data_IF_114275414344
#
_entry.id   IF_114275414344
#
_cell.length_a   1.000
_cell.length_b   1.000
_cell.length_c   1.000
_cell.angle_alpha   90.00
_cell.angle_beta   90.00
_cell.angle_gamma   90.00
#
_symmetry.space_group_name_H-M   'P 1'
#
loop_
_entity.id
_entity.type
_entity.pdbx_description
1 polymer ?
#
# COMPACT_ATOMS: atom_id res chain seq x y z
N UNK A 1 -74.45 2.37 2.05
CA UNK A 1 -73.38 2.84 1.24
C UNK A 1 -72.56 2.64 2.71
N UNK A 2 -71.36 1.87 2.14
CA UNK A 2 -69.53 1.64 2.51
C UNK A 2 -69.41 2.65 1.64
N UNK A 3 -68.56 4.04 2.17
CA UNK A 3 -67.32 3.91 1.33
C UNK A 3 -65.98 3.77 1.42
N UNK A 4 -65.70 3.11 0.47
CA UNK A 4 -64.16 2.68 0.29
C UNK A 4 -63.67 3.84 -0.06
N UNK A 5 -63.00 4.60 1.70
CA UNK A 5 -62.02 5.41 1.32
C UNK A 5 -60.93 4.27 1.26
N UNK A 6 -59.96 4.67 0.45
CA UNK A 6 -58.78 3.50 -0.03
C UNK A 6 -57.56 4.07 0.79
N UNK A 7 -57.22 3.38 1.62
CA UNK A 7 -56.16 3.76 2.78
C UNK A 7 -55.40 4.87 2.13
N UNK A 8 -54.90 5.66 2.68
CA UNK A 8 -53.84 7.03 2.36
C UNK A 8 -52.37 6.57 1.99
N UNK A 9 -52.69 7.18 0.54
CA UNK A 9 -51.38 6.83 -0.11
C UNK A 9 -49.72 6.58 0.28
N UNK A 10 -50.05 5.99 1.09
CA UNK A 10 -48.73 5.60 1.67
C UNK A 10 -47.34 6.44 1.66
N UNK A 11 -45.85 5.79 2.28
CA UNK A 11 -45.24 6.36 1.58
C UNK A 11 -44.60 6.71 0.06
N UNK A 12 -45.53 6.05 -0.67
CA UNK A 12 -45.22 5.93 -2.30
C UNK A 12 -46.04 7.30 -2.48
N UNK A 13 -46.81 8.03 -1.78
CA UNK A 13 -46.95 9.64 -2.61
C UNK A 13 -45.76 10.67 -2.63
N UNK A 14 -45.14 10.08 -1.73
CA UNK A 14 -43.68 11.36 -1.38
C UNK A 14 -43.18 11.04 -2.87
N UNK A 15 -42.54 12.28 -2.84
CA UNK A 15 -41.19 12.71 -3.89
C UNK A 15 -40.15 11.94 -3.51
N UNK A 16 -39.25 11.60 -4.57
CA UNK A 16 -38.27 11.09 -4.41
C UNK A 16 -37.36 11.88 -3.45
N UNK A 17 -37.15 13.09 -3.26
CA UNK A 17 -36.44 14.22 -2.22
C UNK A 17 -36.79 13.58 -0.67
N UNK A 18 -38.03 13.32 -0.24
CA UNK A 18 -38.59 13.43 1.36
C UNK A 18 -38.09 11.82 1.37
N UNK A 19 -38.39 11.10 0.24
CA UNK A 19 -38.14 9.86 0.36
C UNK A 19 -36.77 9.63 0.66
N UNK A 20 -35.85 10.08 0.09
CA UNK A 20 -34.38 10.05 0.12
C UNK A 20 -34.16 10.48 1.60
N UNK A 21 -34.96 12.17 2.37
CA UNK A 21 -34.74 12.43 3.50
C UNK A 21 -35.11 11.53 4.60
N UNK A 22 -35.94 10.49 4.48
CA UNK A 22 -36.21 9.65 5.02
C UNK A 22 -35.44 8.08 5.22
N UNK A 23 -34.88 7.47 3.70
CA UNK A 23 -33.75 6.88 4.29
C UNK A 23 -32.51 7.38 4.33
N UNK A 24 -31.97 8.68 4.44
CA UNK A 24 -31.31 9.47 5.02
C UNK A 24 -30.90 9.49 6.47
N UNK A 25 -32.23 8.88 7.35
CA UNK A 25 -32.01 8.46 8.95
C UNK A 25 -32.51 6.79 9.13
N UNK A 26 -32.51 6.20 8.08
CA UNK A 26 -32.18 5.03 8.08
C UNK A 26 -31.02 4.19 7.85
N UNK A 27 -30.78 3.00 8.74
CA UNK A 27 -29.43 2.24 8.51
C UNK A 27 -29.91 1.00 7.02
N UNK A 28 -28.98 0.39 6.79
CA UNK A 28 -28.80 -0.58 5.37
C UNK A 28 -29.99 -1.34 5.43
N UNK A 29 -30.34 -2.15 6.60
CA UNK A 29 -31.30 -3.36 7.15
C UNK A 29 -32.43 -1.95 7.39
N UNK A 30 -32.91 -1.74 7.77
CA UNK A 30 -34.02 -1.06 7.38
C UNK A 30 -34.57 -0.49 6.08
N UNK A 31 -33.37 0.50 5.40
CA UNK A 31 -33.67 0.02 3.67
C UNK A 31 -33.28 -0.77 2.88
N UNK A 32 -33.25 -2.10 3.41
CA UNK A 32 -33.56 -3.97 2.64
C UNK A 32 -34.63 -3.82 3.26
N UNK A 33 -35.46 -3.46 4.84
CA UNK A 33 -36.71 -3.99 4.72
C UNK A 33 -37.92 -3.33 4.03
N UNK A 34 -37.15 -2.32 3.97
CA UNK A 34 -38.35 -1.64 2.85
C UNK A 34 -38.05 -2.26 1.86
N UNK A 35 -37.24 -1.86 0.91
CA UNK A 35 -37.61 -2.94 -0.61
C UNK A 35 -38.60 -3.98 -0.64
N UNK A 36 -38.01 -4.86 0.56
CA UNK A 36 -39.51 -6.00 0.38
C UNK A 36 -40.82 -6.14 0.56
N UNK A 37 -40.50 -4.71 0.81
CA UNK A 37 -42.21 -4.30 1.15
C UNK A 37 -43.35 -4.08 -0.18
N UNK A 38 -42.98 -3.76 -1.32
CA UNK A 38 -43.32 -3.53 -2.74
C UNK A 38 -42.47 -3.34 -4.01
N UNK A 39 -42.48 -3.93 -4.89
CA UNK A 39 -41.77 -3.59 -6.42
C UNK A 39 -41.60 -2.03 -6.27
N UNK A 40 -42.76 -1.32 -6.62
CA UNK A 40 -42.64 0.66 -6.30
C UNK A 40 -41.91 1.00 -5.08
N UNK A 41 -42.02 0.55 -3.92
CA UNK A 41 -40.89 1.26 -2.81
C UNK A 41 -39.30 0.27 -3.19
N UNK A 42 -39.35 -1.17 -3.59
CA UNK A 42 -37.92 -1.22 -4.07
C UNK A 42 -37.25 -0.49 -5.14
N UNK A 43 -38.28 0.31 -6.22
CA UNK A 43 -37.62 1.41 -6.50
C UNK A 43 -37.57 2.40 -6.31
N UNK A 44 -38.32 3.36 -5.29
CA UNK A 44 -38.21 4.31 -4.85
C UNK A 44 -37.06 4.29 -3.59
N UNK A 45 -36.90 3.40 -3.50
CA UNK A 45 -35.64 3.27 -2.65
C UNK A 45 -34.06 3.25 -2.98
N UNK A 46 -34.32 2.61 -4.88
CA UNK A 46 -33.03 2.88 -5.40
C UNK A 46 -32.22 4.41 -5.55
N UNK A 47 -32.57 5.76 -4.54
CA UNK A 47 -32.02 6.38 -4.69
C UNK A 47 -30.31 6.63 -4.07
N UNK A 48 -29.58 7.86 -4.38
CA UNK A 48 -28.22 7.05 -4.52
C UNK A 48 -27.47 7.59 -3.29
N UNK A 49 -28.38 7.38 -1.85
CA UNK A 49 -27.57 6.84 -0.23
C UNK A 49 -28.15 5.61 -0.42
N UNK A 50 -29.12 4.56 -1.35
CA UNK A 50 -28.98 3.27 -0.83
C UNK A 50 -27.61 2.96 -1.59
N UNK A 51 -27.67 3.42 -2.92
CA UNK A 51 -26.35 2.93 -3.84
C UNK A 51 -25.05 2.94 -3.20
N UNK A 52 -25.08 3.96 -2.49
CA UNK A 52 -23.63 4.62 -1.66
C UNK A 52 -23.35 3.09 -0.88
N UNK A 53 -23.42 2.48 -0.49
CA UNK A 53 -23.62 1.05 0.55
C UNK A 53 -23.00 -0.10 -0.90
N UNK A 54 -23.13 0.65 -2.15
CA UNK A 54 -22.47 -0.68 -3.20
C UNK A 54 -21.11 -0.03 -3.56
N UNK A 55 -20.70 1.29 -3.38
CA UNK A 55 -19.49 1.99 -4.17
C UNK A 55 -18.15 1.88 -3.18
N UNK A 56 -17.88 1.18 -1.99
CA UNK A 56 -17.31 0.53 -1.34
C UNK A 56 -17.26 -1.13 -0.54
N UNK A 57 -16.39 -1.74 -0.98
CA UNK A 57 -16.60 -3.53 -0.63
C UNK A 57 -15.40 -3.59 0.10
N UNK A 58 -15.51 -4.33 1.24
CA UNK A 58 -14.46 -5.24 1.92
C UNK A 58 -14.65 -6.86 1.35
N UNK A 59 -14.39 -7.88 0.65
CA UNK A 59 -14.98 -9.20 0.12
C UNK A 59 -13.39 -9.60 0.77
N UNK A 60 -13.65 -11.28 1.64
CA UNK A 60 -12.87 -12.06 1.60
C UNK A 60 -12.53 -12.89 0.56
N UNK A 61 -11.57 -13.22 0.39
CA UNK A 61 -11.19 -14.30 -0.38
C UNK A 61 -11.53 -15.30 0.00
N UNK A 62 -12.76 -15.68 0.17
CA UNK A 62 -13.82 -17.44 0.47
C UNK A 62 -14.49 -17.36 -0.28
N UNK A 63 -15.24 -18.79 -0.38
CA UNK A 63 -15.59 -18.84 -1.75
C UNK A 63 -17.39 -18.92 -1.52
N UNK A 64 -17.76 -18.31 -0.25
CA UNK A 64 -19.16 -18.06 -0.26
C UNK A 64 -19.23 -16.47 -0.08
N UNK A 65 -18.52 -15.88 -0.02
CA UNK A 65 -17.80 -14.28 -0.25
C UNK A 65 -17.84 -14.31 -1.40
N UNK A 66 -17.11 -14.81 -2.45
CA UNK A 66 -16.63 -14.15 -3.72
C UNK A 66 -17.95 -15.02 -4.72
N UNK A 67 -18.68 -16.15 -4.80
CA UNK A 67 -19.94 -16.69 -4.71
C UNK A 67 -20.77 -15.71 -4.82
N UNK A 68 -21.60 -14.83 -3.49
CA UNK A 68 -21.79 -13.69 -3.17
C UNK A 68 -21.70 -12.68 -4.20
N UNK A 69 -20.30 -12.19 -4.10
CA UNK A 69 -19.86 -10.77 -4.92
C UNK A 69 -20.10 -11.63 -6.23
N UNK A 70 -20.09 -12.40 -7.42
CA UNK A 70 -20.36 -12.88 -8.77
C UNK A 70 -22.08 -12.65 -8.96
N UNK A 71 -22.93 -13.28 -7.55
CA UNK A 71 -24.40 -13.37 -7.82
C UNK A 71 -25.03 -11.44 -7.54
N UNK A 72 -24.09 -10.77 -7.26
CA UNK A 72 -24.86 -9.60 -6.72
C UNK A 72 -24.23 -8.56 -7.93
N UNK A 73 -23.21 -8.72 -8.67
CA UNK A 73 -22.78 -8.06 -10.02
C UNK A 73 -23.36 -8.72 -11.32
N UNK A 74 -23.98 -10.23 -11.27
CA UNK A 74 -24.60 -10.58 -12.36
C UNK A 74 -26.15 -9.52 -12.71
N UNK A 75 -25.84 -9.55 -14.12
CA UNK A 75 -27.45 -9.18 -15.12
C UNK A 75 -26.97 -7.43 -14.36
N UNK A 76 -25.89 -6.85 -14.41
CA UNK A 76 -25.67 -5.13 -13.90
C UNK A 76 -26.75 -5.11 -12.41
N UNK A 77 -26.50 -5.55 -11.80
CA UNK A 77 -26.91 -5.62 -10.38
C UNK A 77 -25.75 -4.59 -9.94
N UNK A 78 -26.31 -4.91 -8.55
CA UNK A 78 -26.12 -3.39 -7.47
C UNK A 78 -24.51 -3.38 -7.49
N UNK A 79 -24.15 -4.81 -7.92
CA UNK A 79 -22.71 -5.05 -6.82
C UNK A 79 -21.86 -4.48 -8.13
N UNK A 80 -22.33 -3.75 -9.29
CA UNK A 80 -21.47 -2.82 -10.34
C UNK A 80 -21.30 -1.88 -10.01
N UNK A 81 -21.93 -1.14 -9.09
CA UNK A 81 -21.79 0.06 -8.39
C UNK A 81 -20.75 0.40 -7.96
N UNK A 82 -20.00 -0.71 -7.56
CA UNK A 82 -18.11 -0.67 -6.90
C UNK A 82 -17.28 -0.08 -7.65
N UNK A 83 -16.57 0.79 -6.57
CA UNK A 83 -15.79 1.51 -7.15
C UNK A 83 -14.33 1.48 -6.31
N UNK A 84 -14.39 1.47 -4.81
CA UNK A 84 -13.45 1.76 -3.84
C UNK A 84 -13.56 -0.73 -3.63
N UNK A 85 -12.94 -1.24 -4.10
CA UNK A 85 -12.59 -2.58 -3.69
C UNK A 85 -11.57 -3.14 -2.71
N UNK A 86 -11.74 -3.62 -1.46
CA UNK A 86 -10.68 -4.00 -0.84
C UNK A 86 -10.72 -5.49 -0.93
N UNK A 87 -10.17 -6.54 -1.59
CA UNK A 87 -9.70 -8.00 -1.20
C UNK A 87 -9.24 -8.34 -0.11
N UNK A 88 -9.50 -9.28 1.05
CA UNK A 88 -9.14 -9.36 1.68
C UNK A 88 -8.32 -11.45 1.89
N UNK A 89 -7.15 -11.49 1.52
CA UNK A 89 -6.75 -13.16 1.60
C UNK A 89 -6.89 -13.14 3.45
N UNK A 90 -6.85 -14.79 3.45
CA UNK A 90 -6.57 -15.19 4.64
C UNK A 90 -6.09 -16.02 4.97
N UNK A 91 -4.92 -16.09 6.39
CA UNK A 91 -4.38 -16.97 6.77
C UNK A 91 -4.42 -17.57 7.56
N UNK A 92 -4.86 -18.96 7.59
CA UNK A 92 -5.51 -19.51 8.75
C UNK A 92 -4.39 -20.15 9.34
N UNK A 93 -4.80 -20.68 10.83
CA UNK A 93 -3.36 -21.65 11.52
C UNK A 93 -3.62 -22.46 10.98
N UNK A 94 -2.18 -23.37 10.34
CA UNK A 94 -2.47 -24.62 9.58
C UNK A 94 -1.57 -25.01 10.96
N UNK A 95 -2.81 -25.37 12.11
CA UNK A 95 -2.01 -25.88 13.43
C UNK A 95 -1.88 -27.35 12.69
N UNK A 96 -0.63 -28.12 13.44
CA UNK A 96 -0.23 -29.28 12.86
C UNK A 96 -0.29 -29.77 11.36
N UNK A 97 1.40 -29.99 11.30
CA UNK A 97 1.69 -30.84 10.13
C UNK A 97 1.22 -32.21 10.42
N UNK A 98 0.37 -33.28 10.26
CA UNK A 98 -0.47 -34.38 10.38
C UNK A 98 0.25 -34.70 10.63
N UNK A 99 0.75 -35.59 12.34
CA UNK A 99 0.87 -36.60 12.89
C UNK A 99 0.61 -37.76 12.02
N UNK A 100 1.22 -38.74 11.49
CA UNK A 100 0.73 -39.53 10.99
C UNK A 100 -0.41 -40.90 11.48
N UNK A 101 -1.55 -40.52 10.74
CA UNK A 101 -2.85 -41.22 11.07
C UNK A 101 -3.90 -41.00 12.08
N UNK A 102 -4.13 -39.69 11.88
CA UNK A 102 -5.50 -39.04 12.38
C UNK A 102 -6.35 -38.52 11.42
N UNK A 103 -7.50 -38.98 10.98
CA UNK A 103 -8.91 -38.34 10.25
C UNK A 103 -8.96 -36.92 10.78
N UNK A 104 -8.91 -35.95 9.36
CA UNK A 104 -9.48 -34.64 10.18
C UNK A 104 -10.93 -34.23 10.55
N UNK A 105 -11.16 -34.03 11.57
CA UNK A 105 -12.69 -33.07 11.41
C UNK A 105 -12.38 -32.07 10.88
N UNK A 106 -14.00 -31.83 10.19
CA UNK A 106 -13.77 -30.69 8.91
C UNK A 106 -14.05 -29.11 9.97
N UNK A 107 -13.25 -28.55 10.25
CA UNK A 107 -13.55 -27.44 10.07
C UNK A 107 -14.42 -26.49 8.75
N UNK A 108 -15.39 -26.15 9.05
CA UNK A 108 -16.27 -25.78 7.83
C UNK A 108 -15.52 -24.03 7.31
N UNK A 109 -14.68 -23.91 7.34
CA UNK A 109 -13.88 -22.80 6.49
C UNK A 109 -14.01 -23.38 4.72
N UNK A 110 -14.38 -23.44 3.76
CA UNK A 110 -14.10 -23.39 2.77
C UNK A 110 -12.94 -22.65 2.11
N UNK A 111 -11.68 -22.98 2.19
CA UNK A 111 -10.87 -23.33 1.36
C UNK A 111 -11.11 -23.21 -0.20
N UNK A 112 -11.07 -21.80 0.02
CA UNK A 112 -11.48 -22.18 -2.03
C UNK A 112 -10.50 -22.11 -2.81
N UNK A 113 -10.15 -23.08 -3.62
CA UNK A 113 -9.33 -23.32 -5.10
C UNK A 113 -8.59 -21.60 -5.13
N UNK A 114 -7.64 -21.44 -5.95
CA UNK A 114 -7.12 -20.33 -6.68
C UNK A 114 -7.48 -20.14 -8.19
N UNK A 115 -7.76 -21.70 -8.47
CA UNK A 115 -8.26 -21.45 -9.86
C UNK A 115 -9.88 -21.15 -9.91
N UNK A 116 -10.74 -21.74 -8.61
CA UNK A 116 -12.46 -21.34 -8.05
C UNK A 116 -12.40 -19.48 -8.26
N UNK A 117 -11.39 -19.50 -7.14
CA UNK A 117 -11.57 -17.91 -6.94
C UNK A 117 -11.16 -16.86 -8.23
N UNK A 118 -10.17 -17.13 -8.72
CA UNK A 118 -9.74 -16.30 -10.37
C UNK A 118 -10.85 -16.59 -11.22
N UNK A 119 -12.26 -17.72 -11.03
CA UNK A 119 -13.26 -17.84 -11.91
C UNK A 119 -14.19 -16.93 -11.41
N UNK A 120 -14.42 -16.62 -10.51
CA UNK A 120 -15.59 -15.94 -9.81
C UNK A 120 -14.90 -14.45 -8.99
N UNK A 121 -13.97 -13.80 -9.34
CA UNK A 121 -13.56 -12.62 -9.96
C UNK A 121 -13.66 -12.43 -11.08
N UNK A 122 -13.20 -13.31 -11.79
CA UNK A 122 -12.95 -13.01 -13.24
C UNK A 122 -14.30 -12.42 -13.71
N UNK A 123 -15.31 -13.40 -13.74
CA UNK A 123 -16.83 -12.91 -13.78
C UNK A 123 -17.35 -11.69 -13.43
N UNK A 124 -17.17 -11.85 -11.88
CA UNK A 124 -17.30 -10.21 -10.81
C UNK A 124 -17.13 -9.26 -11.65
N UNK A 125 -15.81 -8.96 -12.24
CA UNK A 125 -15.35 -8.20 -12.82
C UNK A 125 -15.10 -7.82 -14.21
N UNK A 126 -15.77 -8.85 -15.63
CA UNK A 126 -16.26 -8.71 -16.34
C UNK A 126 -17.80 -8.09 -16.42
N UNK A 127 -18.48 -8.28 -14.91
CA UNK A 127 -19.65 -7.86 -14.68
C UNK A 127 -19.66 -6.15 -14.73
N UNK A 128 -18.99 -6.05 -13.62
CA UNK A 128 -18.59 -4.45 -13.58
C UNK A 128 -17.85 -3.81 -14.79
N UNK A 129 -16.99 -4.40 -15.54
CA UNK A 129 -16.65 -3.36 -16.62
C UNK A 129 -17.71 -3.50 -17.45
N UNK A 130 -18.43 -4.82 -17.92
CA UNK A 130 -19.94 -4.27 -18.63
C UNK A 130 -20.83 -3.48 -18.38
N UNK A 131 -20.72 -3.30 -17.31
CA UNK A 131 -22.19 -2.39 -16.58
C UNK A 131 -21.62 -0.93 -16.03
N UNK A 132 -20.33 -0.72 -16.21
CA UNK A 132 -19.89 0.76 -16.49
C UNK A 132 -20.07 1.08 -17.93
N UNK A 133 -20.95 1.56 -18.53
CA UNK A 133 -22.07 1.59 -19.74
C UNK A 133 -20.77 3.14 -20.51
N UNK A 134 -19.66 3.02 -19.68
CA UNK A 134 -18.68 4.04 -19.81
C UNK A 134 -17.49 3.14 -19.96
N UNK A 135 -15.97 3.26 -20.66
CA UNK A 135 -14.76 2.82 -20.45
C UNK A 135 -14.32 3.68 -19.15
N UNK A 136 -14.89 3.61 -17.87
CA UNK A 136 -14.76 3.98 -16.66
C UNK A 136 -13.87 2.87 -15.96
N UNK A 137 -12.61 3.12 -15.66
CA UNK A 137 -12.04 2.45 -14.60
C UNK A 137 -12.31 2.11 -13.22
N UNK A 138 -12.38 0.75 -12.71
CA UNK A 138 -12.53 1.20 -11.17
C UNK A 138 -11.78 2.14 -10.38
N UNK A 139 -12.11 2.69 -9.49
CA UNK A 139 -11.60 3.89 -8.48
C UNK A 139 -10.60 3.24 -7.67
N UNK A 140 -10.96 2.67 -7.21
CA UNK A 140 -9.50 2.24 -6.13
C UNK A 140 -9.70 0.64 -6.01
N UNK A 141 -8.41 -0.26 -5.70
CA UNK A 141 -8.46 -1.50 -5.40
C UNK A 141 -7.39 -1.96 -4.49
N UNK A 142 -7.98 -2.37 -3.25
CA UNK A 142 -6.96 -2.60 -2.25
C UNK A 142 -6.86 -4.30 -1.97
N UNK A 143 -5.19 -4.71 -1.82
CA UNK A 143 -5.33 -5.87 -1.33
C UNK A 143 -4.57 -5.83 -0.14
N UNK A 144 -5.32 -6.55 1.02
CA UNK A 144 -5.25 -6.80 2.34
C UNK A 144 -5.03 -8.04 2.61
N UNK A 145 -4.72 -8.52 4.12
CA UNK A 145 -5.00 -10.07 4.75
C UNK A 145 -5.09 -9.94 5.58
N UNK A 146 -5.84 -10.99 6.40
CA UNK A 146 -6.36 -11.28 7.52
C UNK A 146 -6.14 -12.52 8.05
N UNK A 147 -4.88 -12.44 9.05
CA UNK A 147 -4.35 -13.07 10.22
C UNK A 147 -5.20 -13.71 11.08
N UNK A 148 -5.73 -15.11 11.05
CA UNK A 148 -6.54 -15.65 11.61
C UNK A 148 -6.19 -16.07 13.03
N UNK A 149 -4.93 -16.25 13.34
CA UNK A 149 -3.86 -16.22 14.29
C UNK A 149 -3.84 -15.79 15.45
N UNK A 150 -3.50 -14.27 14.65
CA UNK A 150 -3.73 -13.11 15.83
C UNK A 150 -5.11 -12.62 16.13
N UNK A 151 -6.08 -13.72 16.12
CA UNK A 151 -7.24 -13.33 16.54
C UNK A 151 -7.25 -14.38 17.68
N UNK A 152 -6.55 -15.12 17.89
CA UNK A 152 -6.82 -16.52 19.04
C UNK A 152 -6.58 -15.61 20.75
N UNK A 153 -7.76 -15.87 21.52
CA UNK A 153 -7.46 -14.79 22.88
C UNK A 153 -6.49 -15.98 23.49
N UNK A 154 -5.68 -14.60 23.89
CA UNK A 154 -4.62 -15.00 25.25
C UNK A 154 -3.10 -15.33 24.36
N UNK A 155 -2.97 -14.65 23.08
CA UNK A 155 -2.37 -15.13 22.69
C UNK A 155 -2.01 -13.49 21.24
N UNK A 156 -0.89 -13.02 21.98
CA UNK A 156 -0.73 -11.81 21.33
C UNK A 156 0.19 -11.54 20.43
N UNK A 157 0.03 -10.61 18.92
CA UNK A 157 0.86 -10.64 17.90
C UNK A 157 2.37 -11.17 17.87
N UNK A 158 3.01 -10.55 19.03
CA UNK A 158 4.61 -10.90 19.56
C UNK A 158 4.44 -12.82 20.16
N UNK A 159 3.60 -13.44 20.06
CA UNK A 159 3.16 -14.64 20.65
C UNK A 159 3.36 -15.57 19.31
N UNK A 160 2.63 -15.03 18.21
CA UNK A 160 2.45 -15.21 16.82
C UNK A 160 3.36 -14.88 15.78
N UNK A 161 4.30 -14.08 15.77
CA UNK A 161 5.36 -13.76 14.73
C UNK A 161 6.65 -13.18 15.35
N UNK A 162 7.48 -13.70 15.48
CA UNK A 162 9.28 -13.85 15.83
C UNK A 162 9.92 -13.51 14.37
N UNK A 163 10.73 -12.84 14.67
CA UNK A 163 11.88 -12.31 13.33
C UNK A 163 11.97 -13.33 12.89
N UNK A 164 11.76 -14.93 12.53
CA UNK A 164 12.00 -15.99 11.94
C UNK A 164 11.20 -15.88 10.32
N UNK A 165 11.52 -15.89 9.35
CA UNK A 165 11.31 -16.04 8.07
C UNK A 165 10.21 -16.77 8.19
N UNK A 166 10.41 -17.87 8.55
CA UNK A 166 9.15 -19.37 8.54
C UNK A 166 8.07 -18.67 9.25
N UNK A 167 7.97 -18.00 10.12
CA UNK A 167 6.48 -17.27 10.53
C UNK A 167 5.52 -16.73 9.56
N UNK A 168 6.42 -15.41 8.60
CA UNK A 168 6.14 -14.85 7.88
C UNK A 168 6.20 -15.24 6.37
N UNK A 169 6.40 -16.58 5.76
CA UNK A 169 6.07 -17.53 4.54
C UNK A 169 4.88 -17.22 4.65
N UNK A 170 4.01 -17.98 5.15
CA UNK A 170 2.48 -17.49 5.21
C UNK A 170 1.57 -16.98 4.46
N UNK A 171 1.74 -15.58 5.16
CA UNK A 171 1.30 -14.23 4.79
C UNK A 171 1.81 -13.98 3.68
N UNK A 172 3.38 -14.23 3.28
CA UNK A 172 4.02 -14.13 2.30
C UNK A 172 3.22 -14.54 1.13
N UNK A 173 3.59 -15.82 1.10
CA UNK A 173 2.43 -17.03 0.30
C UNK A 173 1.19 -16.34 -0.39
N UNK A 174 0.68 -15.64 1.28
CA UNK A 174 -1.28 -15.52 0.82
C UNK A 174 -1.27 -14.27 -0.10
N UNK A 175 -0.41 -13.46 0.11
CA UNK A 175 0.31 -12.09 -0.92
C UNK A 175 0.70 -12.41 -1.97
N UNK A 176 1.27 -13.45 -2.18
CA UNK A 176 1.48 -13.65 -3.60
C UNK A 176 0.15 -14.09 -4.26
N UNK A 177 -0.26 -15.02 -3.65
CA UNK A 177 -1.38 -16.10 -3.91
C UNK A 177 -2.66 -15.00 -4.52
N UNK A 178 -3.19 -13.90 -3.43
CA UNK A 178 -3.68 -13.03 -3.44
C UNK A 178 -3.57 -11.95 -4.86
N UNK A 179 -2.51 -11.48 -4.79
CA UNK A 179 -1.57 -10.73 -5.96
C UNK A 179 -1.92 -11.29 -7.30
N UNK A 180 -1.33 -12.85 -7.77
CA UNK A 180 -1.62 -13.13 -8.42
C UNK A 180 -2.81 -13.65 -9.48
N UNK A 181 -3.83 -14.10 -8.34
CA UNK A 181 -4.75 -14.14 -8.65
C UNK A 181 -6.03 -12.71 -9.02
N UNK A 182 -5.48 -11.74 -8.13
CA UNK A 182 -6.46 -10.70 -8.24
C UNK A 182 -6.11 -9.98 -10.03
N UNK A 183 -4.86 -9.94 -10.19
CA UNK A 183 -4.08 -9.75 -11.46
C UNK A 183 -4.31 -10.22 -12.78
N UNK A 184 -4.11 -11.57 -12.59
CA UNK A 184 -5.18 -12.57 -13.89
C UNK A 184 -6.11 -12.16 -13.84
N UNK A 185 -7.37 -12.06 -12.86
CA UNK A 185 -8.58 -11.32 -12.91
C UNK A 185 -8.91 -10.84 -13.60
N UNK A 186 -8.24 -9.51 -13.16
CA UNK A 186 -8.14 -8.14 -14.00
C UNK A 186 -7.85 -7.79 -15.41
N UNK A 187 -6.62 -8.80 -16.18
CA UNK A 187 -6.43 -8.61 -16.79
C UNK A 187 -7.17 -9.39 -18.15
N UNK A 188 -7.81 -10.63 -17.26
CA UNK A 188 -8.87 -11.76 -18.26
C UNK A 188 -10.07 -11.22 -17.90
N UNK A 189 -10.54 -10.06 -17.53
CA UNK A 189 -12.05 -9.32 -17.80
C UNK A 189 -11.84 -8.09 -18.20
N UNK A 190 -10.37 -7.62 -18.64
CA UNK A 190 -9.88 -6.48 -19.19
C UNK A 190 -10.35 -5.14 -18.32
N UNK A 191 -10.95 -5.39 -16.91
CA UNK A 191 -10.99 -4.41 -16.23
C UNK A 191 -9.95 -3.62 -15.78
N UNK A 192 -10.21 -2.09 -16.33
CA UNK A 192 -9.29 -1.31 -15.58
C UNK A 192 -9.42 -0.25 -14.40
N UNK A 193 -7.76 0.01 -13.62
CA UNK A 193 -8.29 0.92 -11.93
C UNK A 193 -7.42 2.03 -12.19
N UNK A 194 -7.62 2.65 -11.62
CA UNK A 194 -6.91 3.86 -10.91
C UNK A 194 -5.87 4.22 -9.98
N UNK A 195 -6.17 3.30 -8.95
CA UNK A 195 -5.44 3.31 -7.62
C UNK A 195 -5.80 1.59 -7.91
N UNK A 196 -4.36 1.86 -7.32
CA UNK A 196 -3.73 0.11 -6.47
C UNK A 196 -3.15 0.28 -5.11
N UNK A 197 -3.42 -0.61 -4.09
CA UNK A 197 -2.82 -0.73 -3.09
C UNK A 197 -2.52 -1.84 -2.86
N UNK A 198 -0.97 -2.06 -2.54
CA UNK A 198 -0.66 -3.61 -2.31
C UNK A 198 -0.30 -4.31 -0.97
N UNK A 199 -0.64 -4.34 -0.11
CA UNK A 199 -0.35 -4.40 1.36
C UNK A 199 -0.09 -3.42 2.17
N UNK A 200 0.09 -2.26 1.27
CA UNK A 200 1.10 -0.71 2.35
C UNK A 200 -0.32 -0.12 3.30
N UNK A 201 -0.31 -0.47 4.39
CA UNK A 201 -1.36 -0.05 5.29
C UNK A 201 -0.34 0.49 6.65
N UNK A 202 0.31 1.93 5.93
CA UNK A 202 1.59 2.43 6.37
C UNK A 202 1.11 2.25 8.22
N UNK A 203 -0.15 2.33 9.00
CA UNK A 203 -0.81 2.16 10.03
C UNK A 203 -0.68 1.19 10.81
N UNK A 204 -0.58 -0.14 9.72
CA UNK A 204 -0.90 -1.66 10.47
C UNK A 204 0.27 -2.79 9.60
N UNK A 205 1.11 -2.15 8.97
CA UNK A 205 1.96 -2.77 8.35
C UNK A 205 2.60 -4.33 8.90
N UNK A 206 2.26 -4.75 8.17
CA UNK A 206 1.88 -6.32 8.82
C UNK A 206 2.43 -7.45 7.47
N UNK A 207 2.17 -7.07 6.53
CA UNK A 207 2.34 -8.06 5.00
C UNK A 207 2.87 -6.75 3.86
N UNK A 208 3.85 -7.76 3.15
CA UNK A 208 4.60 -7.19 1.68
C UNK A 208 4.39 -8.34 0.82
N UNK A 209 4.89 -8.03 -0.43
CA UNK A 209 4.56 -8.29 -1.77
C UNK A 209 6.06 -8.81 -1.63
N UNK A 210 6.94 -10.79 -1.81
CA UNK A 210 7.84 -10.72 -2.14
C UNK A 210 7.97 -10.29 -3.65
N UNK A 211 9.31 -9.40 -3.60
CA UNK A 211 9.90 -8.88 -4.75
C UNK A 211 9.74 -10.38 -5.87
N UNK A 212 10.11 -11.16 -5.47
CA UNK A 212 10.20 -12.83 -6.29
C UNK A 212 8.72 -13.07 -7.47
N UNK A 213 7.32 -12.55 -6.11
CA UNK A 213 6.72 -13.16 -6.60
C UNK A 213 5.61 -11.63 -7.72
N UNK A 214 6.31 -10.23 -7.07
CA UNK A 214 5.82 -9.33 -7.80
C UNK A 214 6.21 -9.53 -9.42
N UNK A 215 7.41 -10.18 -9.80
CA UNK A 215 8.02 -10.79 -10.67
C UNK A 215 7.23 -11.50 -11.32
N UNK A 216 7.26 -12.55 -11.18
CA UNK A 216 6.66 -14.01 -11.56
C UNK A 216 5.44 -13.52 -11.94
N UNK A 217 4.49 -13.14 -11.25
CA UNK A 217 3.19 -12.21 -11.40
C UNK A 217 3.13 -11.55 -12.77
N UNK A 218 4.29 -10.05 -12.97
CA UNK A 218 3.86 -9.51 -14.18
C UNK A 218 4.86 -10.34 -15.40
N UNK A 219 5.19 -11.28 -15.68
CA UNK A 219 5.86 -12.21 -16.69
C UNK A 219 5.17 -12.96 -16.82
N UNK A 220 3.65 -13.28 -16.15
CA UNK A 220 3.00 -14.18 -16.26
C UNK A 220 1.91 -14.21 -17.32
N UNK A 221 1.45 -12.80 -16.06
CA UNK A 221 0.39 -12.71 -16.65
C UNK A 221 0.08 -10.76 -17.42
N UNK A 222 1.30 -10.39 -17.33
CA UNK A 222 1.53 -8.80 -18.41
C UNK A 222 0.56 -8.09 -18.07
N UNK A 223 -0.03 -7.74 -16.82
CA UNK A 223 -1.81 -6.70 -16.75
C UNK A 223 -1.20 -5.25 -17.45
N UNK A 224 -0.87 -5.14 -18.57
CA UNK A 224 -0.36 -3.75 -19.22
C UNK A 224 -1.99 -2.96 -19.27
N UNK A 225 -3.09 -3.76 -19.83
CA UNK A 225 -4.34 -2.85 -19.94
C UNK A 225 -5.02 -2.73 -18.63
N UNK A 226 -4.99 -3.20 -17.75
CA UNK A 226 -5.43 -3.20 -16.50
C UNK A 226 -4.71 -2.03 -15.65
N UNK A 227 -3.52 -1.86 -16.24
CA UNK A 227 -2.24 -0.90 -15.24
C UNK A 227 -2.52 0.25 -16.22
N UNK A 228 -2.62 0.43 -17.32
CA UNK A 228 -2.46 2.11 -18.25
C UNK A 228 -3.38 2.90 -17.73
N UNK A 229 -4.29 2.93 -17.14
CA UNK A 229 -5.13 3.33 -16.45
C UNK A 229 -4.69 4.07 -15.21
N UNK A 230 -3.96 3.62 -14.62
CA UNK A 230 -3.28 3.53 -12.85
C UNK A 230 -2.42 5.01 -12.77
N UNK A 231 -3.41 5.72 -12.06
CA UNK A 231 -2.94 7.13 -11.48
C UNK A 231 -2.05 7.11 -10.24
N UNK A 232 -2.62 6.29 -9.20
CA UNK A 232 -2.14 5.75 -7.88
C UNK A 232 -1.21 4.44 -7.48
N UNK A 233 -0.42 4.51 -7.19
CA UNK A 233 0.47 3.05 -6.68
C UNK A 233 0.61 3.43 -5.18
N UNK A 234 0.08 2.09 -4.17
CA UNK A 234 0.69 2.23 -3.53
C UNK A 234 1.16 0.85 -2.63
N UNK A 235 2.57 0.31 -2.59
CA UNK A 235 3.30 -0.98 -2.53
C UNK A 235 4.20 -1.18 -1.75
N UNK A 236 3.86 -2.38 -0.72
CA UNK A 236 4.77 -2.73 0.45
C UNK A 236 5.53 -3.93 -0.16
N UNK A 237 7.03 -3.87 -0.52
CA UNK A 237 7.63 -5.28 -1.36
C UNK A 237 8.55 -5.62 0.01
N UNK A 238 8.75 -6.83 -0.20
CA UNK A 238 10.06 -7.31 0.45
C UNK A 238 11.16 -8.32 0.13
N UNK A 239 12.30 -7.69 0.29
CA UNK A 239 13.35 -8.90 -0.11
C UNK A 239 13.27 -9.84 0.90
N UNK A 240 12.63 -11.53 0.23
CA UNK A 240 12.00 -12.79 1.20
C UNK A 240 13.41 -13.81 0.83
N UNK A 241 13.90 -13.31 -0.30
CA UNK A 241 14.52 -14.38 -0.73
C UNK A 241 16.06 -14.20 -1.75
N UNK A 242 17.12 -14.59 -1.25
CA UNK A 242 18.82 -14.00 -1.90
C UNK A 242 19.00 -14.14 -2.99
N UNK A 243 17.58 -14.73 -3.59
CA UNK A 243 17.96 -15.06 -5.44
C UNK A 243 16.67 -14.44 -6.39
N UNK A 244 16.13 -13.45 -6.00
CA UNK A 244 15.09 -12.83 -6.30
C UNK A 244 15.54 -12.06 -7.56
N UNK A 245 14.87 -12.16 -9.07
CA UNK A 245 14.81 -11.10 -9.84
C UNK A 245 14.33 -9.53 -8.92
N UNK A 246 14.85 -8.57 -9.02
CA UNK A 246 14.04 -7.33 -8.61
C UNK A 246 13.44 -6.36 -9.59
N UNK A 247 13.12 -6.57 -10.83
CA UNK A 247 12.59 -6.00 -12.01
C UNK A 247 11.21 -6.08 -11.58
N UNK A 248 10.50 -6.36 -11.10
CA UNK A 248 9.10 -6.56 -11.18
C UNK A 248 8.47 -5.18 -10.86
N UNK A 249 9.22 -4.24 -9.55
CA UNK A 249 8.64 -2.48 -9.60
C UNK A 249 9.30 -1.75 -11.11
N UNK A 250 10.31 -1.98 -11.54
CA UNK A 250 10.64 -1.32 -12.75
C UNK A 250 9.47 -1.83 -13.72
N UNK A 251 9.00 -2.93 -14.03
CA UNK A 251 8.25 -3.33 -14.75
C UNK A 251 6.40 -2.77 -14.48
N UNK A 252 5.97 -2.77 -13.21
CA UNK A 252 5.00 -2.28 -12.72
C UNK A 252 5.24 -0.32 -12.98
N UNK A 253 5.98 0.46 -12.96
CA UNK A 253 6.28 1.38 -13.57
C UNK A 253 6.58 1.80 -15.02
N UNK A 254 6.86 0.81 -15.96
CA UNK A 254 6.64 0.93 -16.96
C UNK A 254 5.31 0.73 -17.65
N UNK A 255 4.77 0.17 -16.99
CA UNK A 255 3.10 -0.45 -17.50
C UNK A 255 2.37 0.96 -16.94
N UNK A 256 3.00 1.77 -16.17
CA UNK A 256 1.63 2.59 -15.63
C UNK A 256 2.19 4.12 -16.16
N UNK A 257 2.08 4.43 -17.39
CA UNK A 257 2.56 5.61 -17.87
C UNK A 257 1.58 6.92 -17.40
N UNK A 258 0.46 6.66 -16.68
CA UNK A 258 -0.39 7.64 -16.22
C UNK A 258 -0.03 8.05 -14.47
N UNK A 259 1.08 7.04 -13.95
CA UNK A 259 0.86 7.51 -12.54
C UNK A 259 1.74 8.78 -12.03
N UNK A 260 1.21 9.23 -11.08
CA UNK A 260 0.87 10.44 -10.60
C UNK A 260 0.96 10.35 -9.11
N UNK A 261 0.64 9.38 -8.49
CA UNK A 261 1.07 9.05 -7.34
C UNK A 261 2.08 7.67 -6.94
N UNK A 262 3.20 7.81 -5.99
CA UNK A 262 3.55 6.72 -5.69
C UNK A 262 4.23 6.49 -4.44
N UNK A 263 3.90 5.85 -3.80
CA UNK A 263 4.24 4.59 -2.69
C UNK A 263 4.41 3.72 -2.16
N UNK A 264 5.99 3.64 -1.97
CA UNK A 264 7.16 2.75 -2.28
C UNK A 264 7.26 2.47 -0.92
N UNK A 265 6.64 1.34 -0.05
CA UNK A 265 7.40 0.95 1.19
C UNK A 265 8.67 -0.55 1.05
N UNK A 266 9.81 -0.32 1.37
CA UNK A 266 10.47 -1.43 1.35
C UNK A 266 10.42 -1.91 2.83
N UNK A 267 9.51 -3.13 2.95
CA UNK A 267 9.41 -3.47 4.37
C UNK A 267 10.70 -5.09 4.34
N UNK A 268 11.46 -4.64 4.91
CA UNK A 268 12.86 -5.65 5.19
C UNK A 268 12.93 -6.29 6.75
N UNK A 269 12.88 -7.40 6.99
CA UNK A 269 12.85 -8.39 8.27
C UNK A 269 14.41 -8.02 8.47
N UNK A 270 14.65 -7.05 9.09
CA UNK A 270 16.01 -6.90 9.31
C UNK A 270 15.62 -7.06 11.05
N UNK A 271 16.45 -7.78 11.95
CA UNK A 271 16.09 -7.95 13.25
C UNK A 271 15.60 -6.97 14.07
N UNK A 272 15.71 -5.39 13.62
CA UNK A 272 15.16 -4.18 14.44
C UNK A 272 14.24 -3.28 13.76
N UNK A 273 13.43 -3.72 12.95
CA UNK A 273 11.93 -3.35 12.41
C UNK A 273 11.04 -3.28 13.51
N UNK A 274 11.37 -2.65 14.93
CA UNK A 274 9.90 -2.25 15.77
C UNK A 274 10.93 -2.10 17.02
N UNK A 275 10.78 -0.29 16.87
CA UNK A 275 10.92 0.71 17.84
C UNK A 275 9.72 1.55 17.30
N UNK A 276 9.53 1.90 16.36
CA UNK A 276 8.88 3.10 15.46
C UNK A 276 7.48 2.91 15.06
N UNK A 277 6.89 1.69 14.89
CA UNK A 277 5.10 1.56 15.32
C UNK A 277 4.85 1.48 16.54
N UNK A 278 3.77 2.12 17.14
CA UNK A 278 3.44 2.45 18.32
C UNK A 278 3.51 1.59 19.22
N UNK A 279 4.29 0.62 20.00
CA UNK A 279 4.33 -0.46 20.40
C UNK A 279 5.45 -0.56 21.14
N UNK A 280 5.60 0.61 22.15
CA UNK A 280 6.54 0.68 23.19
C UNK A 280 6.71 0.07 24.62
N UNK A 281 6.98 -0.85 24.77
CA UNK A 281 7.04 -1.26 26.31
C UNK A 281 8.29 -0.86 26.79
N UNK A 282 8.14 0.89 27.20
CA UNK A 282 9.49 1.05 28.55
C UNK A 282 10.58 0.33 28.61
N UNK A 283 11.69 1.16 27.72
CA UNK A 283 13.02 0.45 28.37
C UNK A 283 13.81 1.88 28.25
N UNK A 284 14.99 1.88 29.43
CA UNK A 284 15.29 3.11 29.32
C UNK A 284 16.80 3.10 28.69
N UNK A 285 16.95 4.93 28.95
CA UNK A 285 17.91 5.38 28.27
C UNK A 285 19.20 4.87 28.57
N UNK A 286 20.15 4.54 27.66
CA UNK A 286 21.47 3.83 27.89
C UNK A 286 22.07 2.94 27.65
N UNK A 287 21.53 1.85 26.52
CA UNK A 287 21.90 0.58 26.38
C UNK A 287 22.73 0.40 25.05
N UNK A 288 23.96 0.58 24.79
CA UNK A 288 24.62 1.02 23.37
C UNK A 288 24.84 -0.89 23.28
N UNK A 289 23.95 -0.79 22.38
CA UNK A 289 24.24 -2.35 22.01
C UNK A 289 24.08 -2.06 20.27
N UNK A 290 24.42 -3.65 19.74
CA UNK A 290 25.64 -3.37 18.49
C UNK A 290 24.61 -3.19 17.12
N UNK A 291 25.14 -2.40 16.10
CA UNK A 291 24.93 -2.29 14.76
C UNK A 291 24.36 -3.78 14.09
N UNK A 292 23.35 -4.22 13.89
CA UNK A 292 22.94 -5.52 13.80
C UNK A 292 23.04 -5.15 11.80
N UNK A 293 24.32 -5.72 11.55
CA UNK A 293 24.58 -5.16 10.06
C UNK A 293 23.75 -6.56 9.43
N UNK A 294 23.16 -5.95 8.28
CA UNK A 294 22.14 -7.36 7.18
C UNK A 294 23.71 -7.85 6.85
N UNK A 295 22.98 -8.98 6.11
CA UNK A 295 23.55 -10.01 5.75
C UNK A 295 24.43 -9.35 4.38
N UNK A 296 25.57 -9.26 4.36
CA UNK A 296 25.96 -8.06 2.80
C UNK A 296 25.21 -8.74 0.95
N UNK A 297 24.93 -9.60 1.29
CA UNK A 297 23.86 -10.07 0.12
C UNK A 297 22.65 -9.24 0.58
N UNK A 298 22.09 -9.13 1.67
CA UNK A 298 20.22 -8.99 1.60
C UNK A 298 20.92 -7.27 1.13
N UNK A 299 21.84 -7.21 1.83
CA UNK A 299 21.79 -5.05 1.57
C UNK A 299 21.95 -4.74 0.61
N UNK A 300 22.78 -5.91 -0.74
CA UNK A 300 22.90 -5.45 -2.22
C UNK A 300 21.68 -5.77 -2.60
N UNK A 301 20.82 -6.89 -2.52
CA UNK A 301 19.87 -7.03 -3.08
C UNK A 301 18.77 -5.84 -2.73
N UNK A 302 18.51 -5.58 -1.62
CA UNK A 302 17.66 -4.23 -1.27
C UNK A 302 17.96 -3.11 -2.18
N UNK A 303 19.02 -2.56 -2.28
CA UNK A 303 19.55 -1.67 -3.17
C UNK A 303 19.41 -1.65 -4.46
N UNK A 304 19.45 -2.58 -5.01
CA UNK A 304 19.11 -3.45 -6.63
C UNK A 304 17.85 -3.05 -6.66
N UNK A 305 16.66 -3.54 -6.10
CA UNK A 305 15.64 -3.36 -5.87
C UNK A 305 15.30 -1.76 -6.63
N UNK A 306 15.81 -0.59 -5.66
CA UNK A 306 15.40 0.68 -5.94
C UNK A 306 16.37 1.03 -7.23
N UNK A 307 17.80 0.69 -7.54
CA UNK A 307 18.29 0.61 -8.79
C UNK A 307 17.42 0.52 -9.79
N UNK A 308 16.92 -0.62 -10.04
CA UNK A 308 16.12 -1.26 -10.86
C UNK A 308 14.66 -0.54 -11.34
N UNK A 309 14.34 -0.03 -10.30
CA UNK A 309 13.21 1.39 -10.25
C UNK A 309 13.64 2.35 -10.69
N UNK A 310 15.14 2.94 -10.23
CA UNK A 310 15.69 3.91 -11.09
C UNK A 310 15.94 4.04 -12.48
N UNK A 311 16.01 2.59 -13.05
CA UNK A 311 15.81 2.20 -14.08
C UNK A 311 15.12 2.18 -15.71
N UNK A 312 13.60 2.41 -14.95
CA UNK A 312 12.53 1.77 -15.43
C UNK A 312 12.28 2.83 -16.73
N UNK A 313 12.28 2.45 -18.09
CA UNK A 313 12.21 3.04 -19.27
C UNK A 313 10.75 2.42 -20.15
N UNK A 314 9.83 3.13 -19.96
CA UNK A 314 9.46 4.52 -19.58
C UNK A 314 9.18 4.69 -18.44
N UNK A 315 9.84 5.94 -18.20
CA UNK A 315 9.57 6.31 -16.41
C UNK A 315 8.14 7.62 -16.52
N UNK A 316 6.99 6.65 -15.97
CA UNK A 316 6.20 7.64 -15.69
C UNK A 316 6.17 9.16 -15.51
N UNK A 317 5.97 10.29 -16.76
CA UNK A 317 6.06 11.90 -16.57
C UNK A 317 4.97 12.26 -16.02
N UNK A 318 3.92 12.11 -15.72
CA UNK A 318 2.93 12.61 -14.87
C UNK A 318 3.27 12.42 -13.00
N UNK A 319 4.10 11.86 -12.72
CA UNK A 319 4.31 11.39 -11.18
C UNK A 319 4.85 12.90 -10.54
N UNK A 320 3.79 13.36 -9.40
CA UNK A 320 4.01 14.34 -9.09
C UNK A 320 4.25 14.46 -7.64
N UNK A 321 3.61 12.91 -6.91
CA UNK A 321 4.13 12.92 -5.58
C UNK A 321 4.57 11.30 -5.32
N UNK A 322 5.71 11.50 -4.69
CA UNK A 322 6.36 10.23 -4.33
C UNK A 322 6.81 10.01 -2.87
N UNK A 323 6.49 9.08 -2.30
CA UNK A 323 6.47 8.55 -0.77
C UNK A 323 7.21 7.17 -0.45
N UNK A 324 8.96 7.48 -0.45
CA UNK A 324 10.00 6.48 -0.01
C UNK A 324 9.62 6.13 1.35
N UNK A 325 9.88 4.94 1.60
CA UNK A 325 9.69 4.66 3.56
C UNK A 325 10.17 3.14 2.99
N UNK A 326 11.59 3.39 4.44
CA UNK A 326 12.14 1.94 4.49
C UNK A 326 13.58 1.50 3.32
N UNK A 327 13.40 2.29 2.69
CA UNK A 327 14.19 1.99 1.24
C UNK A 327 15.77 2.09 1.61
N UNK A 328 16.33 1.13 1.34
CA UNK A 328 17.62 1.28 1.07
C UNK A 328 17.99 1.25 -0.40
N UNK A 329 19.29 2.25 -0.63
CA UNK A 329 19.60 2.76 -2.13
C UNK A 329 20.65 3.26 -1.82
N UNK A 330 21.40 4.46 -3.37
CA UNK A 330 22.73 4.71 -2.88
C UNK A 330 22.27 6.02 -3.06
N UNK A 331 22.86 7.10 -3.12
CA UNK A 331 22.91 8.37 -3.00
C UNK A 331 22.68 8.98 -4.54
N UNK A 332 23.60 8.03 -5.34
CA UNK A 332 23.41 8.30 -7.23
C UNK A 332 21.72 7.88 -7.33
N UNK A 333 21.45 6.80 -7.10
CA UNK A 333 20.72 6.38 -7.54
C UNK A 333 19.41 6.90 -6.99
N UNK A 334 18.93 7.19 -6.07
CA UNK A 334 17.89 7.99 -5.23
C UNK A 334 17.91 9.52 -6.11
N UNK A 335 18.62 10.06 -6.39
CA UNK A 335 18.93 11.44 -6.95
C UNK A 335 18.62 11.23 -8.25
N UNK A 336 19.00 10.11 -8.85
CA UNK A 336 19.10 9.83 -10.34
C UNK A 336 17.55 9.97 -10.45
N UNK A 337 16.80 8.84 -9.69
CA UNK A 337 15.57 8.63 -9.98
C UNK A 337 14.28 9.99 -9.38
N UNK A 338 14.63 10.70 -8.71
CA UNK A 338 14.31 11.96 -8.14
C UNK A 338 14.22 13.01 -9.78
N UNK A 339 15.29 12.97 -9.94
CA UNK A 339 15.52 13.87 -10.98
C UNK A 339 14.84 13.42 -11.94
N UNK A 340 15.14 12.54 -12.45
CA UNK A 340 14.20 11.63 -13.37
C UNK A 340 12.63 11.86 -13.54
N UNK A 341 12.13 11.85 -12.08
CA UNK A 341 10.57 12.17 -12.07
C UNK A 341 10.35 13.43 -12.09
N UNK A 342 11.03 14.55 -11.40
CA UNK A 342 11.46 15.60 -11.26
C UNK A 342 9.89 16.11 -9.92
N UNK A 343 9.63 15.32 -9.31
CA UNK A 343 8.20 15.13 -8.03
C UNK A 343 7.87 16.78 -7.71
N UNK A 344 6.64 17.19 -7.60
CA UNK A 344 6.41 18.23 -6.64
C UNK A 344 6.18 17.94 -5.02
N UNK A 345 5.84 16.77 -4.89
CA UNK A 345 5.60 16.47 -3.40
C UNK A 345 7.01 15.35 -2.96
N UNK A 346 7.65 15.16 -2.25
CA UNK A 346 8.51 14.42 -2.13
C UNK A 346 8.29 13.98 -0.39
N UNK A 347 8.42 12.99 -0.29
CA UNK A 347 8.31 12.26 1.58
C UNK A 347 9.37 11.42 1.42
N UNK A 348 10.32 10.94 2.09
CA UNK A 348 11.33 10.51 2.45
C UNK A 348 11.59 10.10 3.57
N UNK A 349 10.98 8.73 4.16
CA UNK A 349 10.89 8.16 5.23
C UNK A 349 11.83 6.78 5.57
N UNK A 350 12.74 6.86 7.01
CA UNK A 350 13.62 5.82 7.08
C UNK A 350 14.59 4.91 5.90
N UNK A 351 15.16 6.44 4.93
CA UNK A 351 15.37 5.69 3.86
C UNK A 351 17.07 5.48 4.44
N UNK A 352 17.88 4.42 4.22
CA UNK A 352 19.41 4.48 4.47
C UNK A 352 20.30 4.54 3.09
N UNK A 353 21.27 5.18 2.52
CA UNK A 353 22.24 4.83 2.02
C UNK A 353 23.02 4.35 2.14
N UNK A 354 22.96 2.99 1.46
CA UNK A 354 24.14 1.97 1.52
C UNK A 354 25.85 2.51 0.75
N UNK A 355 25.98 3.92 -0.01
CA UNK A 355 26.70 4.44 -0.29
C UNK A 355 26.51 6.00 -0.77
N UNK A 356 27.22 6.80 -0.43
CA UNK A 356 27.54 8.40 -1.00
C UNK A 356 26.87 9.05 0.38
N UNK A 357 25.85 10.16 0.28
CA UNK A 357 24.94 10.95 0.80
C UNK A 357 23.98 11.56 0.36
N UNK A 358 23.37 12.43 1.31
CA UNK A 358 22.15 13.12 1.47
C UNK A 358 22.54 14.63 0.30
N UNK A 359 23.69 15.02 0.47
CA UNK A 359 23.92 16.96 0.08
C UNK A 359 23.22 17.20 -1.51
N UNK A 360 24.10 16.26 -2.94
CA UNK A 360 23.43 16.13 -3.74
C UNK A 360 22.11 16.02 -4.05
N UNK A 361 21.69 15.14 -3.39
CA UNK A 361 19.76 15.11 -3.54
C UNK A 361 18.89 16.79 -2.82
N UNK A 362 19.48 17.16 -1.66
CA UNK A 362 19.10 18.58 -0.74
C UNK A 362 19.43 19.32 -1.96
N UNK A 363 20.47 19.36 -2.26
CA UNK A 363 20.74 20.40 -3.14
C UNK A 363 19.94 20.46 -4.49
N UNK A 364 19.62 19.74 -5.06
CA UNK A 364 19.09 19.31 -6.04
C UNK A 364 17.34 19.95 -5.89
N UNK A 365 16.92 19.54 -4.62
CA UNK A 365 16.01 19.83 -4.19
C UNK A 365 15.73 21.47 -3.82
N UNK A 366 16.57 22.20 -3.47
CA UNK A 366 16.43 23.31 -3.36
C UNK A 366 16.84 24.50 -4.52
N UNK A 367 17.06 24.13 -5.80
CA UNK A 367 17.37 24.89 -6.77
C UNK A 367 16.09 25.68 -7.08
N UNK A 368 16.35 27.00 -7.02
CA UNK A 368 15.46 28.06 -7.38
C UNK A 368 14.81 27.96 -8.67
N UNK A 369 15.31 27.72 -9.42
CA UNK A 369 15.18 27.10 -10.88
C UNK A 369 14.61 25.53 -11.27
N UNK A 370 14.39 24.98 -9.87
CA UNK A 370 13.79 23.34 -9.86
C UNK A 370 12.18 23.43 -10.08
N UNK A 371 11.51 24.21 -9.61
CA UNK A 371 10.22 24.71 -9.93
C UNK A 371 9.20 23.91 -9.37
N UNK A 372 9.56 22.79 -8.95
CA UNK A 372 8.08 21.60 -9.05
C UNK A 372 8.36 21.15 -7.64
N UNK A 373 9.40 21.20 -6.74
CA UNK A 373 9.18 20.99 -5.00
C UNK A 373 8.73 21.94 -4.88
N UNK A 374 6.86 21.55 -4.16
CA UNK A 374 6.53 22.04 -3.39
C UNK A 374 6.54 22.09 -1.68
N UNK A 375 6.31 20.65 -1.83
CA UNK A 375 6.60 19.63 -0.10
C UNK A 375 7.43 19.07 -0.54
N UNK A 376 8.09 19.10 1.12
CA UNK A 376 9.68 18.07 1.21
C UNK A 376 9.40 17.69 2.56
N UNK A 377 9.34 16.47 3.18
CA UNK A 377 8.51 15.81 4.24
C UNK A 377 9.93 14.57 4.20
N UNK A 378 10.86 15.14 5.43
CA UNK A 378 12.22 14.04 5.44
C UNK A 378 12.08 13.70 6.84
N UNK A 379 12.10 12.30 7.09
CA UNK A 379 12.41 11.80 8.53
C UNK A 379 12.82 10.40 8.81
N UNK A 380 14.10 10.51 9.38
CA UNK A 380 14.98 9.29 9.87
C UNK A 380 15.32 8.74 8.95
N UNK A 381 16.42 10.28 8.19
CA UNK A 381 17.48 9.04 6.72
C UNK A 381 18.81 9.27 7.56
N UNK A 382 19.30 8.12 7.01
CA UNK A 382 20.42 7.50 7.09
C UNK A 382 21.59 7.50 6.16
N UNK A 383 22.93 7.96 6.53
CA UNK A 383 24.35 7.62 5.48
C UNK A 383 25.05 6.80 6.13
N UNK A 384 25.18 5.37 5.34
CA UNK A 384 25.67 4.24 6.44
C UNK A 384 24.95 3.93 7.11
N UNK A 385 25.74 3.85 8.82
CA UNK A 385 24.77 3.59 9.82
C UNK A 385 24.04 4.74 10.23
N UNK A 386 24.67 5.80 10.29
CA UNK A 386 24.53 7.18 10.86
C UNK A 386 23.26 8.02 10.52
N UNK A 387 22.30 8.70 11.55
CA UNK A 387 21.25 9.19 11.33
C UNK A 387 21.76 10.72 11.13
N UNK A 388 21.30 11.28 9.72
CA UNK A 388 21.16 12.38 9.62
C UNK A 388 20.30 13.06 10.52
N UNK A 389 21.02 14.33 11.34
CA UNK A 389 20.29 15.52 11.82
C UNK A 389 19.83 17.13 11.15
N UNK A 390 18.63 17.58 11.34
CA UNK A 390 18.68 18.99 10.56
C UNK A 390 19.08 20.11 11.85
N UNK A 391 19.69 20.67 10.93
CA UNK A 391 20.29 21.97 11.33
C UNK A 391 19.15 23.05 12.13
N UNK A 392 18.64 22.67 11.39
CA UNK A 392 16.81 23.88 11.44
C UNK A 392 16.16 23.42 12.43
N UNK A 393 16.40 22.25 13.04
CA UNK A 393 15.12 21.71 13.95
C UNK A 393 15.96 20.93 14.98
N UNK A 394 17.40 20.70 15.03
CA UNK A 394 18.02 20.02 15.51
C UNK A 394 17.84 18.54 15.89
N UNK A 395 16.76 17.72 14.68
CA UNK A 395 16.19 16.83 15.00
C UNK A 395 16.28 15.82 13.61
N UNK A 396 15.92 14.39 13.97
CA UNK A 396 15.82 13.39 12.74
C UNK A 396 14.97 13.96 11.93
N UNK A 397 14.40 15.11 11.57
CA UNK A 397 12.83 14.81 10.79
C UNK A 397 12.81 16.93 10.24
N UNK A 398 12.88 16.86 8.73
CA UNK A 398 12.40 18.24 8.30
C UNK A 398 11.18 18.52 7.49
N UNK A 399 10.35 18.94 7.68
CA UNK A 399 9.01 19.34 6.94
C UNK A 399 8.98 20.82 6.44
N UNK A 400 8.59 21.22 5.37
CA UNK A 400 9.08 22.35 4.46
C UNK A 400 8.09 21.96 3.43
N UNK A 401 7.31 23.41 3.11
CA UNK A 401 6.11 23.89 1.88
C UNK A 401 6.50 25.04 1.81
N UNK A 402 5.36 25.52 0.35
CA UNK A 402 5.75 26.36 -0.09
C UNK A 402 6.72 26.99 -0.58
N UNK A 403 7.19 28.13 -0.87
CA UNK A 403 8.54 29.00 -0.70
C UNK A 403 9.57 28.17 0.48
N UNK A 404 9.36 28.22 1.33
CA UNK A 404 9.82 26.78 2.48
C UNK A 404 10.24 25.82 1.77
N UNK A 405 10.12 25.02 0.62
CA UNK A 405 10.92 23.99 0.11
C UNK A 405 12.34 24.02 -0.70
N UNK A 406 12.42 25.23 -1.01
CA UNK A 406 13.54 26.13 -1.56
C UNK A 406 14.50 26.66 -0.68
N UNK A 407 14.42 27.07 0.43
CA UNK A 407 15.81 26.96 1.33
C UNK A 407 17.06 26.06 1.58
N UNK A 408 17.82 26.23 1.19
CA UNK A 408 18.92 25.67 1.98
C UNK A 408 18.72 24.44 2.61
N UNK A 409 19.32 23.20 2.91
CA UNK A 409 18.85 22.29 3.63
C UNK A 409 20.39 21.96 4.26
N UNK A 410 20.60 22.69 5.73
CA UNK A 410 22.06 22.23 6.58
C UNK A 410 21.65 21.13 7.28
N UNK A 411 22.28 20.09 7.21
CA UNK A 411 22.43 18.90 8.23
C UNK A 411 23.94 18.63 8.32
N UNK A 412 23.92 17.61 9.86
CA UNK A 412 24.94 16.70 10.18
C UNK A 412 24.81 15.46 10.53
N UNK A 413 26.24 14.94 10.43
CA UNK A 413 26.20 13.29 10.46
C UNK A 413 26.65 12.88 11.83
N UNK A 414 26.53 12.24 12.79
CA UNK A 414 27.46 12.06 14.31
C UNK A 414 28.54 11.92 13.75
N UNK A 415 28.66 11.03 12.84
CA UNK A 415 29.69 9.85 13.00
C UNK A 415 31.47 10.68 12.59
N UNK A 416 31.43 12.23 12.21
CA UNK A 416 32.87 12.54 11.79
C UNK A 416 33.55 13.29 13.24
N UNK A 417 33.02 12.98 14.50
CA UNK A 417 33.37 13.53 15.96
C UNK A 417 33.98 12.68 16.60
N UNK A 418 34.03 11.84 16.43
CA UNK A 418 34.76 10.25 17.39
C UNK A 418 35.73 9.89 17.50
N UNK A 419 37.03 10.82 16.24
CA UNK A 419 38.31 11.21 16.67
C UNK A 419 38.71 12.56 17.40
N UNK A 420 38.41 12.33 19.08
CA UNK A 420 39.05 13.38 20.13
C UNK A 420 40.33 13.82 19.78
N UNK A 421 41.03 14.36 18.97
CA UNK A 421 41.96 15.32 18.20
C UNK A 421 41.99 16.46 18.23
N UNK A 422 42.99 17.37 18.38
CA UNK A 422 42.88 19.00 18.41
C UNK A 422 42.28 19.55 16.79
N UNK A 423 42.25 18.33 15.90
CA UNK A 423 41.47 18.61 14.77
C UNK A 423 40.25 19.04 14.63
N UNK A 424 39.58 19.13 15.79
CA UNK A 424 37.88 19.18 15.48
C UNK A 424 37.82 20.73 15.39
N UNK A 425 38.62 21.71 15.61
CA UNK A 425 38.77 23.07 15.91
C UNK A 425 39.11 23.17 14.35
N UNK A 426 39.86 22.84 13.74
CA UNK A 426 40.50 22.96 11.93
C UNK A 426 39.64 22.23 11.57
N UNK A 427 38.89 21.15 11.51
CA UNK A 427 37.94 20.82 11.40
C UNK A 427 36.71 21.67 11.20
N UNK A 428 36.49 22.11 11.90
CA UNK A 428 35.17 23.17 12.22
C UNK A 428 35.71 24.58 11.12
N UNK A 429 36.81 24.81 11.22
CA UNK A 429 37.53 25.89 10.56
C UNK A 429 37.70 25.54 9.03
N UNK A 430 37.92 24.31 8.70
CA UNK A 430 38.05 23.44 6.95
C UNK A 430 36.05 23.54 6.68
N UNK A 431 35.52 23.22 7.61
CA UNK A 431 33.92 23.23 7.32
C UNK A 431 33.82 24.29 7.01
N UNK A 432 34.16 25.63 7.76
CA UNK A 432 33.82 26.98 7.40
C UNK A 432 34.16 27.27 6.25
N UNK A 433 35.66 26.84 6.37
CA UNK A 433 36.22 27.44 4.84
C UNK A 433 35.59 27.22 3.97
N UNK A 434 35.62 25.40 3.59
CA UNK A 434 35.10 25.00 2.26
C UNK A 434 33.36 25.41 2.28
N UNK A 435 32.62 25.57 3.56
CA UNK A 435 31.24 25.43 3.24
C UNK A 435 30.52 26.32 3.53
N UNK A 436 31.30 28.01 4.21
CA UNK A 436 30.48 29.10 4.72
C UNK A 436 30.26 29.16 6.00
N UNK A 437 29.99 30.30 6.76
CA UNK A 437 29.17 30.32 7.94
C UNK A 437 28.48 29.41 8.98
N UNK A 438 28.90 29.00 9.87
CA UNK A 438 27.88 27.79 10.78
C UNK A 438 26.28 28.74 11.00
#
# INVERSE_FOLDING_TARGET
MAVDSDPPDGLLCFPDEIIENILSTLQLTDMQNLRLCSREMAAKTLQPRFKAFYHSKTIPLQGTALENFSNVTRNSGLGCLIQNLTIVGQVEDSGKVPAKGKRKARSQGTSISTEEALAFLTASFKNVAAAANRHRPLHSLKLAYSDMRSKIPGKGFRDTYDNTLRRWRPIWQCAATIFHTIVSALETSHLSIQSLQLFNDFDHQRCSLACSALQTTLDDVRPVRALSALTHLSISVSDAEDSSQLSGLRELLEMSPRLTHLDIHQFSLGFENLPATKFFARRAIGDERPSFEFSPNAQENLTRLFQHASEANPMPQGLKNIRLDGIHTTGQDLLRFVRRVAPQHITLRHIRLATGNFRSLFDYCTIPNSGSIVHLDLQDLREGEWHVIFDDSGTRSLQRSGSGALHPIAYRVPHLCQQGGPDLQEQIRQNRYMYGPL
#
